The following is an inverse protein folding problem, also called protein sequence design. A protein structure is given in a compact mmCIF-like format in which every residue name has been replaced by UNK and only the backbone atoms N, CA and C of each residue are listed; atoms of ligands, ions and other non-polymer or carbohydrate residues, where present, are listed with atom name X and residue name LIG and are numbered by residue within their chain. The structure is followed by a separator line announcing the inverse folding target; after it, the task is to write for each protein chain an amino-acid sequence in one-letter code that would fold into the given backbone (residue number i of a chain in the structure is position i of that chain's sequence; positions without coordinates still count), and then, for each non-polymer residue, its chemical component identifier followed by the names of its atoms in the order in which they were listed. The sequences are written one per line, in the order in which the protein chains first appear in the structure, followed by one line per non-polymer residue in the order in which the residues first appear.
data_IF_293968371161
#
_entry.id   IF_293968371161
#
_cell.length_a   1.000
_cell.length_b   1.000
_cell.length_c   1.000
_cell.angle_alpha   90.00
_cell.angle_beta   90.00
_cell.angle_gamma   90.00
#
_symmetry.space_group_name_H-M   'P 1'
#
loop_
_entity.id
_entity.type
_entity.pdbx_description
1 polymer ?
#
# COMPACT_ATOMS: atom_id res chain seq x y z
N UNK A 1 20.17 12.48 -20.00
CA UNK A 1 18.77 13.91 -20.56
C UNK A 1 18.09 12.86 -21.75
N UNK A 2 18.37 11.65 -22.74
CA UNK A 2 17.32 11.09 -23.26
C UNK A 2 16.39 10.68 -22.51
N UNK A 3 16.64 9.69 -21.90
CA UNK A 3 15.81 8.56 -20.87
C UNK A 3 14.98 9.35 -20.24
N UNK A 4 15.29 10.19 -19.64
CA UNK A 4 14.16 11.53 -18.81
C UNK A 4 13.09 12.07 -19.03
N UNK A 5 13.76 12.35 -20.80
CA UNK A 5 12.66 12.91 -21.90
C UNK A 5 11.52 11.65 -21.94
N UNK A 6 12.23 10.28 -22.40
CA UNK A 6 11.13 9.30 -22.57
C UNK A 6 10.30 8.97 -21.56
N UNK A 7 10.77 8.99 -19.98
CA UNK A 7 10.10 8.83 -19.05
C UNK A 7 8.60 9.75 -18.88
N UNK A 8 9.14 11.03 -18.91
CA UNK A 8 8.46 11.95 -19.18
C UNK A 8 6.88 11.73 -20.04
N UNK A 9 7.41 11.30 -21.52
CA UNK A 9 6.58 11.29 -22.43
C UNK A 9 5.61 9.79 -22.29
N UNK A 10 5.84 9.07 -21.88
CA UNK A 10 5.52 7.44 -21.25
C UNK A 10 4.33 8.12 -20.43
N UNK A 11 4.86 8.95 -19.22
CA UNK A 11 3.80 9.26 -18.21
C UNK A 11 2.84 10.31 -19.24
N UNK A 12 3.26 11.48 -19.38
CA UNK A 12 2.23 12.20 -20.28
C UNK A 12 1.16 11.41 -21.10
N UNK A 13 1.48 10.20 -22.43
CA UNK A 13 0.72 9.70 -23.02
C UNK A 13 -0.08 8.77 -22.53
N UNK A 14 0.82 8.04 -21.18
CA UNK A 14 -0.51 7.45 -20.39
C UNK A 14 -1.53 8.50 -19.70
N UNK A 15 -0.88 9.81 -18.86
CA UNK A 15 -2.56 10.50 -19.07
C UNK A 15 -3.36 10.88 -19.46
N UNK A 16 -2.72 11.32 -20.72
CA UNK A 16 -3.61 11.64 -22.11
C UNK A 16 -4.45 10.32 -22.45
N UNK A 17 -4.06 9.40 -21.89
CA UNK A 17 -5.25 7.92 -22.48
C UNK A 17 -5.78 7.85 -21.34
N UNK A 18 -6.12 7.79 -19.94
CA UNK A 18 -6.45 7.87 -18.51
C UNK A 18 -7.41 8.94 -19.06
N UNK A 19 -7.40 10.43 -19.01
CA UNK A 19 -8.26 11.17 -19.77
C UNK A 19 -9.07 11.07 -20.95
N UNK A 20 -8.41 10.15 -21.94
CA UNK A 20 -9.81 9.53 -23.31
C UNK A 20 -10.23 8.64 -22.49
N UNK A 21 -10.16 7.76 -21.82
CA UNK A 21 -11.12 7.23 -20.97
C UNK A 21 -11.77 7.64 -19.97
N UNK A 22 -11.66 8.73 -19.53
CA UNK A 22 -12.91 9.41 -18.76
C UNK A 22 -13.96 10.33 -19.54
N UNK A 23 -13.22 10.80 -20.78
CA UNK A 23 -14.31 11.15 -21.78
C UNK A 23 -15.15 9.93 -22.42
N UNK A 24 -14.58 9.08 -22.52
CA UNK A 24 -15.59 7.78 -23.49
C UNK A 24 -16.66 6.95 -22.79
N UNK A 25 -15.99 6.77 -21.02
CA UNK A 25 -16.90 6.02 -20.67
C UNK A 25 -17.77 6.48 -19.46
N UNK A 26 -16.83 7.83 -19.34
CA UNK A 26 -17.47 8.88 -18.56
C UNK A 26 -18.54 8.28 -17.21
N UNK A 27 -17.59 7.44 -16.28
CA UNK A 27 -17.44 7.12 -15.13
C UNK A 27 -17.73 7.95 -13.72
N UNK A 28 -18.46 7.85 -12.93
CA UNK A 28 -18.27 9.17 -11.73
C UNK A 28 -16.78 9.76 -11.66
N UNK A 29 -16.52 10.79 -11.75
CA UNK A 29 -15.18 11.29 -11.89
C UNK A 29 -14.78 10.99 -10.37
N UNK A 30 -13.59 10.47 -9.69
CA UNK A 30 -12.94 10.58 -8.42
C UNK A 30 -12.54 11.92 -7.72
N UNK A 31 -12.57 12.04 -6.48
CA UNK A 31 -12.02 13.23 -5.91
C UNK A 31 -10.76 13.77 -6.33
N UNK A 32 -10.32 15.44 -6.78
CA UNK A 32 -8.98 15.69 -7.30
C UNK A 32 -7.89 15.00 -6.56
N UNK A 33 -8.13 14.63 -4.94
CA UNK A 33 -7.19 13.67 -4.68
C UNK A 33 -6.89 12.75 -4.74
N UNK A 34 -7.82 11.89 -4.99
CA UNK A 34 -7.26 10.47 -5.78
C UNK A 34 -6.82 10.84 -7.16
N UNK A 35 -7.31 11.29 -7.82
CA UNK A 35 -6.79 11.79 -9.34
C UNK A 35 -5.59 12.12 -9.08
N UNK A 36 -5.06 13.32 -8.25
CA UNK A 36 -3.30 13.24 -8.20
C UNK A 36 -2.68 12.11 -7.20
N UNK A 37 -3.16 11.42 -7.07
CA UNK A 37 -2.55 9.98 -6.25
C UNK A 37 -2.06 9.23 -7.20
N UNK A 38 -3.14 9.03 -8.35
CA UNK A 38 -2.89 8.14 -9.28
C UNK A 38 -2.31 8.87 -10.25
N UNK A 39 -2.15 9.97 -10.79
CA UNK A 39 -0.50 10.88 -11.38
C UNK A 39 0.86 10.42 -10.77
N UNK A 40 0.56 11.04 -9.23
CA UNK A 40 1.67 10.66 -8.73
C UNK A 40 2.32 9.22 -8.78
N UNK A 41 1.21 8.34 -8.76
CA UNK A 41 1.66 6.55 -8.43
C UNK A 41 2.31 6.08 -9.60
N UNK A 42 2.04 6.79 -10.71
CA UNK A 42 2.00 6.53 -12.44
C UNK A 42 3.57 6.81 -13.05
N UNK A 43 3.69 8.28 -12.43
CA UNK A 43 4.97 8.94 -12.49
C UNK A 43 5.95 7.90 -11.68
N UNK A 44 5.73 7.34 -10.23
CA UNK A 44 6.75 6.32 -9.60
C UNK A 44 6.74 5.05 -10.26
N UNK A 45 5.86 4.83 -11.31
CA UNK A 45 6.07 3.63 -11.63
C UNK A 45 6.90 3.22 -13.21
N UNK A 46 7.26 4.34 -13.53
CA UNK A 46 7.90 4.79 -14.93
C UNK A 46 9.39 5.05 -14.27
N UNK A 47 9.47 6.02 -12.88
CA UNK A 47 10.97 6.18 -12.39
C UNK A 47 11.38 4.87 -11.66
N UNK A 48 10.89 3.94 -10.91
CA UNK A 48 11.01 2.99 -10.82
C UNK A 48 11.12 1.83 -11.80
N UNK A 49 10.77 1.69 -13.11
CA UNK A 49 11.43 0.84 -13.94
C UNK A 49 11.84 1.47 -15.17
N UNK A 50 12.90 2.51 -14.77
CA UNK A 50 14.03 3.31 -15.29
C UNK A 50 14.83 3.25 -14.65
N UNK A 51 14.99 2.90 -13.06
CA UNK A 51 16.16 2.79 -12.59
C UNK A 51 16.15 1.04 -12.76
N UNK A 52 15.20 0.41 -12.52
CA UNK A 52 15.52 -1.35 -12.84
C UNK A 52 16.40 -0.93 -14.31
N UNK A 53 15.95 -0.61 -15.18
CA UNK A 53 16.49 -0.77 -16.36
C UNK A 53 18.30 0.23 -16.22
N UNK A 54 18.10 0.65 -15.77
CA UNK A 54 19.70 1.74 -15.84
C UNK A 54 20.70 1.51 -14.86
N UNK A 55 19.74 0.46 -13.63
CA UNK A 55 20.83 -0.22 -12.16
C UNK A 55 22.34 -0.69 -12.92
N UNK A 56 23.37 -0.23 -12.42
CA UNK A 56 24.39 -1.22 -12.65
C UNK A 56 24.33 -3.03 -11.88
N UNK A 57 24.42 -2.31 -11.01
CA UNK A 57 24.08 -3.21 -9.96
C UNK A 57 22.63 -4.70 -10.24
N UNK A 58 23.33 -5.40 -10.38
CA UNK A 58 22.24 -6.98 -10.90
C UNK A 58 21.32 -7.32 -9.56
N UNK A 59 21.76 -6.94 -8.24
CA UNK A 59 21.45 -7.39 -7.04
C UNK A 59 20.29 -6.28 -6.93
N UNK A 60 20.40 -4.98 -7.11
CA UNK A 60 19.65 -3.85 -6.44
C UNK A 60 18.33 -3.47 -7.31
N UNK A 61 18.58 -4.14 -8.68
CA UNK A 61 17.59 -4.22 -9.79
C UNK A 61 16.29 -4.89 -9.52
N UNK A 62 16.40 -6.13 -9.09
CA UNK A 62 15.22 -6.61 -8.38
C UNK A 62 14.60 -6.17 -7.42
N UNK A 63 15.34 -5.09 -6.39
CA UNK A 63 14.18 -4.24 -5.44
C UNK A 63 13.50 -2.97 -6.46
N UNK A 64 13.75 -2.38 -7.32
CA UNK A 64 13.71 -1.49 -8.09
C UNK A 64 12.09 -2.25 -8.99
N UNK A 65 12.13 -3.52 -9.40
CA UNK A 65 11.33 -4.14 -10.49
C UNK A 65 10.00 -4.39 -9.36
N UNK A 66 10.44 -4.60 -8.14
CA UNK A 66 9.16 -5.07 -7.16
C UNK A 66 8.71 -3.86 -6.61
N UNK A 67 9.75 -2.70 -6.49
CA UNK A 67 8.62 -1.53 -6.83
C UNK A 67 7.93 -0.94 -7.73
N UNK A 68 8.20 -0.89 -9.00
CA UNK A 68 7.79 -1.01 -10.18
C UNK A 68 5.96 -1.83 -10.39
N UNK A 69 6.52 -3.12 -9.95
CA UNK A 69 5.04 -3.83 -9.66
C UNK A 69 4.46 -3.49 -9.22
N UNK A 70 4.81 -2.81 -7.52
CA UNK A 70 3.69 -2.39 -6.66
C UNK A 70 2.98 -0.86 -7.11
N UNK A 71 3.64 0.01 -7.97
CA UNK A 71 2.87 1.44 -8.56
C UNK A 71 2.36 0.67 -9.86
N UNK A 72 2.52 -0.73 -10.22
CA UNK A 72 1.47 -0.73 -11.39
C UNK A 72 0.15 -0.93 -10.84
N UNK A 73 -0.07 -1.15 -9.89
CA UNK A 73 -1.05 -1.01 -8.80
C UNK A 73 -2.66 0.15 -9.93
N UNK A 74 -1.87 1.10 -10.36
CA UNK A 74 -2.33 2.35 -10.94
C UNK A 74 -3.49 1.69 -12.35
N UNK A 75 -2.51 0.83 -12.62
CA UNK A 75 -3.62 0.35 -13.82
C UNK A 75 -4.35 -0.35 -13.63
N UNK A 76 -4.57 -1.06 -12.16
CA UNK A 76 -5.43 -2.20 -11.59
C UNK A 76 -6.54 -1.22 -10.88
N UNK A 77 -6.17 0.01 -10.69
CA UNK A 77 -7.39 0.85 -10.18
C UNK A 77 -8.32 1.46 -11.47
N UNK A 78 -7.51 1.60 -12.83
CA UNK A 78 -7.47 2.06 -13.71
C UNK A 78 -8.98 1.39 -14.23
N UNK A 79 -8.48 -0.39 -14.38
CA UNK A 79 -9.54 -1.30 -14.75
C UNK A 79 -10.16 -1.18 -13.64
N UNK A 80 -10.41 -0.85 -12.24
CA UNK A 80 -11.27 -1.06 -11.73
C UNK A 80 -12.20 0.10 -11.74
N UNK A 81 -11.82 1.44 -11.96
CA UNK A 81 -12.75 2.61 -12.61
C UNK A 81 -13.26 2.62 -13.80
N UNK A 82 -12.78 1.85 -14.57
CA UNK A 82 -13.75 1.91 -15.81
C UNK A 82 -14.09 0.35 -16.78
N UNK A 83 -13.17 -0.57 -16.10
CA UNK A 83 -13.44 -1.94 -16.64
C UNK A 83 -14.35 -2.78 -16.15
N UNK A 84 -14.25 -2.89 -14.92
CA UNK A 84 -15.31 -3.71 -14.01
C UNK A 84 -16.87 -2.60 -13.40
N UNK A 85 -16.96 -1.94 -13.99
CA UNK A 85 -18.21 -1.42 -13.55
C UNK A 85 -18.75 -1.21 -14.70
N UNK A 86 -18.13 -1.60 -16.21
CA UNK A 86 -19.38 -2.13 -17.32
C UNK A 86 -19.29 -3.53 -17.58
N UNK A 87 -18.08 -4.53 -17.28
CA UNK A 87 -18.25 -5.91 -17.33
C UNK A 87 -18.96 -6.39 -16.26
N UNK A 88 -19.25 -6.13 -14.93
CA UNK A 88 -19.99 -6.75 -14.11
C UNK A 88 -21.27 -5.88 -13.52
N UNK A 89 -21.53 -4.81 -14.63
CA UNK A 89 -23.03 -4.65 -14.39
C UNK A 89 -24.70 -5.36 -13.55
N UNK A 90 -24.26 -6.74 -13.93
CA UNK A 90 -25.12 -7.81 -13.83
C UNK A 90 -24.79 -8.65 -12.13
N UNK A 91 -23.88 -8.27 -11.34
CA UNK A 91 -23.48 -8.51 -10.31
C UNK A 91 -23.63 -7.63 -9.17
N UNK A 92 -25.04 -8.11 -8.41
CA UNK A 92 -25.36 -7.11 -6.87
C UNK A 92 -24.26 -6.34 -6.31
N UNK A 93 -22.87 -7.52 -6.39
CA UNK A 93 -21.97 -7.29 -4.96
C UNK A 93 -20.56 -7.29 -5.69
N UNK A 94 -20.49 -6.79 -7.00
CA UNK A 94 -19.47 -6.56 -7.85
C UNK A 94 -18.37 -5.57 -7.33
N UNK A 95 -18.96 -4.55 -6.91
CA UNK A 95 -18.06 -3.39 -6.56
C UNK A 95 -17.55 -3.34 -5.38
N UNK A 96 -18.28 -4.18 -4.31
CA UNK A 96 -17.77 -4.88 -3.09
C UNK A 96 -16.30 -5.69 -3.15
N UNK A 97 -16.85 -7.16 -4.61
CA UNK A 97 -15.98 -7.99 -4.64
C UNK A 97 -14.37 -6.86 -5.10
N UNK A 98 -14.69 -6.33 -6.05
CA UNK A 98 -13.64 -5.49 -6.80
C UNK A 98 -13.11 -4.44 -5.73
N UNK A 99 -13.62 -3.88 -5.10
CA UNK A 99 -12.81 -3.04 -3.51
C UNK A 99 -11.68 -3.80 -2.90
N UNK A 100 -12.37 -5.31 -2.46
CA UNK A 100 -11.79 -6.12 -1.61
C UNK A 100 -10.35 -6.39 -2.00
N UNK A 101 -10.57 -6.91 -3.48
CA UNK A 101 -9.65 -7.37 -3.65
C UNK A 101 -8.63 -6.86 -4.83
N UNK A 102 -8.76 -5.25 -4.56
CA UNK A 102 -7.87 -4.60 -4.78
C UNK A 102 -6.95 -4.01 -3.57
N UNK A 103 -7.50 -3.96 -2.61
CA UNK A 103 -7.25 -3.46 -1.91
C UNK A 103 -5.87 -4.35 -1.01
N UNK A 104 -6.72 -5.84 -0.75
CA UNK A 104 -6.05 -6.99 -0.39
C UNK A 104 -4.28 -6.98 -1.84
N UNK A 105 -5.01 -6.85 -3.07
CA UNK A 105 -4.00 -7.20 -3.92
C UNK A 105 -2.49 -5.52 -3.76
N UNK A 106 -3.42 -4.49 -3.61
CA UNK A 106 -2.23 -3.62 -3.46
C UNK A 106 -1.43 -3.63 -2.18
N UNK A 107 -2.25 -4.25 -0.77
CA UNK A 107 -1.23 -4.10 0.12
C UNK A 107 -0.18 -5.55 0.41
N UNK A 108 -0.68 -6.85 -0.62
CA UNK A 108 0.20 -7.86 -0.71
C UNK A 108 1.53 -7.35 -1.46
N UNK A 109 1.05 -6.64 -2.26
CA UNK A 109 2.53 -5.83 -3.51
C UNK A 109 3.07 -5.47 -2.87
N UNK A 110 2.89 -3.87 -2.03
CA UNK A 110 3.62 -3.60 -0.76
C UNK A 110 4.41 -4.17 0.05
N UNK A 111 3.54 -5.00 0.78
CA UNK A 111 4.41 -5.82 1.49
C UNK A 111 5.63 -6.69 1.00
N UNK A 112 5.49 -7.39 -0.10
CA UNK A 112 6.22 -7.78 -0.96
C UNK A 112 7.44 -6.84 -1.85
N UNK A 113 7.06 -5.90 -1.80
CA UNK A 113 7.88 -5.12 -2.29
C UNK A 113 9.14 -4.44 -1.14
N UNK A 114 8.64 -4.53 -0.17
CA UNK A 114 9.24 -3.97 1.40
C UNK A 114 9.89 -5.55 1.66
N UNK A 115 9.64 -6.31 1.85
CA UNK A 115 9.75 -7.80 2.87
C UNK A 115 11.01 -7.78 1.81
N UNK A 116 11.33 -7.79 0.02
CA UNK A 116 12.01 -8.17 -0.77
C UNK A 116 13.11 -7.21 -0.41
N UNK A 117 13.10 -6.49 -0.17
CA UNK A 117 14.15 -5.28 0.20
C UNK A 117 14.65 -5.37 0.99
N UNK A 118 13.94 -5.96 2.08
CA UNK A 118 15.10 -6.04 3.48
C UNK A 118 15.57 -7.88 3.81
N UNK A 119 14.85 -8.29 2.79
CA UNK A 119 15.71 -10.00 2.85
C UNK A 119 16.79 -9.69 1.58
N UNK A 120 16.83 -8.76 0.87
CA UNK A 120 17.90 -8.57 -0.39
C UNK A 120 19.06 -7.85 0.64
N UNK A 121 18.28 -7.06 1.07
CA UNK A 121 19.49 -6.14 2.48
C UNK A 121 20.08 -7.23 3.33
N UNK A 122 19.53 -7.67 3.82
CA UNK A 122 20.42 -9.25 4.80
C UNK A 122 21.01 -9.60 4.75
N UNK A 123 20.34 -10.37 3.21
CA UNK A 123 21.11 -11.76 2.75
C UNK A 123 21.70 -11.62 1.56
N UNK A 124 22.70 -10.53 1.72
CA UNK A 124 23.57 -10.21 0.18
C UNK A 124 24.23 -11.64 -0.41
N UNK A 125 24.47 -12.10 0.18
CA UNK A 125 25.51 -13.77 -0.26
C UNK A 125 24.42 -14.87 -1.04
N UNK A 126 23.23 -14.45 -1.02
CA UNK A 126 22.63 -15.27 -1.71
C UNK A 126 21.76 -15.24 -2.69
N UNK A 127 21.93 -15.71 -3.86
CA UNK A 127 21.12 -15.22 -4.95
C UNK A 127 19.48 -15.04 -5.17
N UNK A 128 19.29 -14.12 -6.40
CA UNK A 128 18.01 -13.74 -6.28
C UNK A 128 17.20 -14.57 -6.29
N UNK A 129 16.63 -16.05 -6.31
CA UNK A 129 15.85 -16.51 -7.12
C UNK A 129 15.27 -17.01 -5.32
N UNK A 130 16.43 -17.77 -4.43
CA UNK A 130 16.17 -17.96 -3.17
C UNK A 130 15.42 -16.74 -2.49
N UNK A 131 15.97 -15.62 -2.73
CA UNK A 131 15.41 -14.38 -2.45
C UNK A 131 13.94 -13.96 -2.76
N UNK A 132 13.70 -14.08 -3.58
CA UNK A 132 12.10 -14.41 -4.01
C UNK A 132 11.76 -15.79 -2.94
N UNK A 133 11.87 -16.78 -3.27
CA UNK A 133 11.52 -17.74 -2.64
C UNK A 133 10.98 -17.22 -0.59
N UNK A 134 11.97 -16.56 -0.03
CA UNK A 134 11.83 -16.21 1.10
C UNK A 134 10.71 -15.16 0.94
N UNK A 135 11.11 -14.11 0.31
CA UNK A 135 9.69 -12.74 0.58
C UNK A 135 8.82 -13.47 0.22
N UNK A 136 8.15 -14.10 -0.72
CA UNK A 136 6.84 -14.95 -1.05
C UNK A 136 6.92 -15.89 -0.26
N UNK A 137 7.61 -17.03 0.20
CA UNK A 137 6.68 -17.59 1.88
C UNK A 137 6.80 -17.21 2.92
N UNK A 138 7.70 -15.71 3.25
CA UNK A 138 7.00 -14.93 4.29
C UNK A 138 5.65 -14.47 4.11
N UNK A 139 5.47 -13.79 2.65
CA UNK A 139 3.94 -12.39 2.69
C UNK A 139 3.21 -13.47 1.95
N UNK A 140 3.32 -15.13 1.71
CA UNK A 140 2.09 -15.91 1.08
C UNK A 140 1.47 -16.60 2.23
N UNK A 141 2.19 -17.07 3.51
CA UNK A 141 2.24 -17.21 4.34
C UNK A 141 0.86 -16.84 5.50
N UNK A 142 2.02 -15.37 5.68
CA UNK A 142 0.77 -13.84 6.26
C UNK A 142 -0.50 -13.34 4.97
N UNK A 143 -0.29 -13.73 4.02
CA UNK A 143 -1.26 -13.08 3.30
C UNK A 143 -2.84 -14.48 3.24
N UNK A 144 -2.15 -15.78 3.17
CA UNK A 144 -3.06 -16.33 3.21
C UNK A 144 -3.63 -16.69 5.43
N UNK A 145 -3.16 -16.68 5.86
CA UNK A 145 -3.74 -16.33 7.12
C UNK A 145 -4.67 -15.18 6.87
N UNK A 146 -4.03 -14.22 7.06
CA UNK A 146 -4.90 -12.95 7.05
C UNK A 146 -6.64 -12.74 5.77
N UNK A 147 -5.74 -13.70 4.74
CA UNK A 147 -6.96 -12.89 3.89
C UNK A 147 -7.51 -14.26 3.05
N UNK A 148 -7.56 -15.79 3.32
CA UNK A 148 -7.83 -16.97 2.93
C UNK A 148 -9.82 -16.89 2.95
N UNK A 149 -10.05 -16.19 4.12
CA UNK A 149 -12.15 -15.98 4.22
C UNK A 149 -12.39 -15.51 3.16
N UNK A 150 -11.64 -14.19 2.45
CA UNK A 150 -12.07 -13.45 1.48
C UNK A 150 -12.03 -14.66 -0.07
N UNK A 151 -11.14 -15.15 -0.18
CA UNK A 151 -10.67 -16.18 -1.26
C UNK A 151 -11.74 -17.66 -1.52
N UNK A 152 -12.03 -18.16 0.06
CA UNK A 152 -12.96 -18.99 0.04
C UNK A 152 -14.52 -18.65 0.03
N UNK A 153 -14.46 -17.66 0.35
CA UNK A 153 -15.94 -16.87 0.76
C UNK A 153 -15.91 -15.43 0.00
N UNK A 154 -16.08 -15.29 -1.47
CA UNK A 154 -16.24 -14.10 -1.98
C UNK A 154 -16.91 -13.10 -1.31
N UNK A 155 -18.57 -13.48 -0.66
CA UNK A 155 -19.32 -12.76 -0.08
C UNK A 155 -18.84 -12.83 1.64
N UNK A 156 -17.45 -13.21 2.20
CA UNK A 156 -17.61 -13.11 3.64
C UNK A 156 -17.72 -12.34 4.58
N UNK A 157 -17.59 -10.92 3.76
CA UNK A 157 -17.80 -9.84 4.11
C UNK A 157 -19.77 -9.62 4.69
N UNK A 158 -20.21 -10.23 3.98
CA UNK A 158 -21.21 -9.91 4.33
C UNK A 158 -22.51 -10.84 5.24
N UNK A 159 -21.53 -11.93 5.31
CA UNK A 159 -21.65 -13.25 6.18
C UNK A 159 -21.06 -13.23 8.15
N UNK A 160 -20.57 -12.26 8.13
CA UNK A 160 -19.98 -11.91 9.58
C UNK A 160 -21.00 -11.53 10.20
N UNK A 161 -20.59 -11.81 11.54
CA UNK A 161 -21.17 -11.38 12.67
C UNK A 161 -21.61 -10.04 12.86
N UNK A 162 -21.09 -9.23 12.88
CA UNK A 162 -21.42 -7.63 12.93
C UNK A 162 -22.60 -7.10 11.76
N UNK A 163 -22.20 -7.99 10.65
CA UNK A 163 -23.25 -7.67 9.52
C UNK A 163 -25.27 -8.59 9.90
N UNK A 164 -24.55 -9.63 10.51
CA UNK A 164 -25.97 -10.67 10.59
C UNK A 164 -26.25 -9.73 11.72
N UNK A 165 -25.78 -9.22 12.85
CA UNK A 165 -26.31 -8.17 14.03
C UNK A 165 -27.35 -7.52 13.48
N UNK A 166 -26.77 -6.49 12.81
CA UNK A 166 -26.96 -5.42 11.65
C UNK A 166 -28.53 -5.94 11.42
N UNK A 167 -28.40 -7.00 10.33
CA UNK A 167 -29.80 -7.43 9.82
C UNK A 167 -31.01 -7.85 10.97
N UNK A 168 -30.42 -8.01 11.71
CA UNK A 168 -31.35 -8.72 12.57
C UNK A 168 -31.91 -7.63 13.55
N UNK A 169 -31.54 -6.54 13.99
CA UNK A 169 -31.58 -5.20 14.74
C UNK A 169 -32.65 -4.67 13.76
N UNK A 170 -31.92 -4.43 12.60
CA UNK A 170 -32.61 -3.64 11.74
C UNK A 170 -34.32 -3.90 11.20
N UNK A 171 -34.33 -5.60 11.21
CA UNK A 171 -35.51 -5.73 11.26
C UNK A 171 -36.48 -5.76 11.96
N UNK A 172 -35.89 -6.00 13.66
CA UNK A 172 -36.41 -5.44 14.67
C UNK A 172 -37.09 -3.86 14.74
N UNK A 173 -36.11 -2.97 14.57
CA UNK A 173 -36.51 -1.62 14.51
C UNK A 173 -37.68 -1.83 13.71
N UNK A 174 -37.73 -1.93 12.42
CA UNK A 174 -39.08 -1.88 11.07
C UNK A 174 -40.02 -2.87 11.89
N UNK A 175 -40.10 -3.75 12.13
CA UNK A 175 -41.44 -4.35 12.79
C UNK A 175 -41.68 -3.77 13.87
N UNK A 176 -41.06 -3.12 15.12
CA UNK A 176 -41.44 -2.35 15.78
C UNK A 176 -41.80 -0.87 15.54
N UNK A 177 -41.42 -0.51 14.17
CA UNK A 177 -41.98 0.93 14.05
C UNK A 177 -43.29 0.70 13.12
N UNK A 178 -43.14 -0.27 12.76
CA UNK A 178 -44.88 -0.93 12.03
C UNK A 178 -45.94 -0.99 12.79
N UNK A 179 -45.68 -1.19 14.29
CA UNK A 179 -46.22 -1.99 14.96
C UNK A 179 -46.98 -0.49 15.92
N UNK A 180 -45.65 0.42 16.41
CA UNK A 180 -45.93 1.48 16.78
C UNK A 180 -45.49 2.73 16.88
N UNK A 181 -45.49 3.05 15.72
CA UNK A 181 -45.18 4.24 14.85
C UNK A 181 -44.70 4.93 15.39
N UNK A 182 -43.59 4.61 16.21
CA UNK A 182 -42.11 5.63 16.54
C UNK A 182 -41.15 4.60 16.57
N UNK A 183 -39.62 5.29 16.61
CA UNK A 183 -38.32 4.71 16.80
C UNK A 183 -38.23 4.39 18.59
N UNK A 184 -37.82 2.51 18.46
CA UNK A 184 -37.94 1.84 19.96
C UNK A 184 -36.41 2.48 20.61
N UNK A 185 -36.44 2.45 22.09
CA UNK A 185 -35.31 2.41 22.59
C UNK A 185 -34.47 0.97 22.64
N UNK A 186 -33.53 0.85 22.63
CA UNK A 186 -32.74 -0.48 23.04
C UNK A 186 -33.53 -1.75 24.02
N UNK A 187 -33.90 -1.18 24.71
CA UNK A 187 -34.47 -2.50 25.60
C UNK A 187 -35.90 -2.65 24.99
N UNK A 188 -36.52 -2.22 24.22
CA UNK A 188 -37.15 -2.39 23.68
C UNK A 188 -38.23 -3.32 22.74
N UNK A 189 -36.59 -3.76 21.86
CA UNK A 189 -36.70 -4.67 20.99
C UNK A 189 -35.48 -5.82 21.64
N UNK A 190 -34.79 -5.39 23.17
CA UNK A 190 -34.20 -6.62 23.31
C UNK A 190 -34.47 -8.22 23.01
N UNK A 191 -36.00 -8.53 23.71
CA UNK A 191 -36.15 -9.67 23.19
C UNK A 191 -37.34 -10.11 22.36
N UNK A 192 -37.46 -9.24 20.91
CA UNK A 192 -37.20 -9.32 19.83
C UNK A 192 -36.49 -9.85 18.83
N UNK A 193 -34.94 -9.33 19.20
CA UNK A 193 -34.04 -10.08 18.00
C UNK A 193 -33.28 -10.79 18.66
N UNK A 194 -32.73 -12.15 18.28
CA UNK A 194 -32.32 -13.03 18.06
C UNK A 194 -30.88 -12.58 17.89
N UNK A 195 -29.61 -12.62 19.28
CA UNK A 195 -28.47 -12.65 18.81
C UNK A 195 -27.45 -13.60 19.34
N UNK A 196 -26.76 -14.53 18.23
CA UNK A 196 -26.71 -15.51 18.64
C UNK A 196 -25.07 -15.17 18.46
N UNK A 197 -24.19 -15.92 19.29
CA UNK A 197 -22.82 -15.95 19.68
C UNK A 197 -22.21 -17.13 18.26
N UNK A 198 -21.49 -15.99 16.97
CA UNK A 198 -20.82 -17.13 16.10
C UNK A 198 -19.65 -17.64 15.98
N UNK A 199 -18.95 -18.18 16.26
CA UNK A 199 -17.50 -18.69 15.81
C UNK A 199 -17.68 -19.73 14.59
N UNK A 200 -16.69 -19.02 13.75
CA UNK A 200 -16.50 -19.92 12.34
C UNK A 200 -17.78 -19.68 11.93
N UNK A 201 -18.91 -18.62 11.70
CA UNK A 201 -20.40 -19.12 11.40
C UNK A 201 -20.82 -20.25 11.57
N UNK A 202 -20.51 -20.99 12.74
CA UNK A 202 -21.10 -21.80 13.65
C UNK A 202 -21.81 -21.12 15.18
N UNK A 203 -22.96 -21.38 15.33
CA UNK A 203 -24.11 -20.59 16.77
C UNK A 203 -23.27 -21.50 17.71
N UNK A 204 -22.84 -20.71 18.42
CA UNK A 204 -21.62 -21.22 19.79
C UNK A 204 -22.59 -21.20 21.06
N UNK A 205 -23.88 -20.38 21.07
CA UNK A 205 -24.59 -20.14 22.38
C UNK A 205 -25.35 -18.68 21.96
N UNK A 206 -25.69 -18.38 22.79
CA UNK A 206 -27.00 -17.04 23.59
C UNK A 206 -26.14 -15.93 24.15
N UNK A 207 -26.13 -14.67 23.57
CA UNK A 207 -25.24 -13.71 23.92
C UNK A 207 -26.16 -13.65 25.80
N UNK A 208 -25.69 -13.24 26.63
CA UNK A 208 -26.52 -12.56 27.65
C UNK A 208 -27.31 -11.59 28.08
N UNK A 209 -28.15 -11.13 28.52
CA UNK A 209 -29.10 -10.05 28.48
C UNK A 209 -28.02 -8.73 28.42
N UNK A 210 -27.07 -8.57 29.44
CA UNK A 210 -26.27 -7.34 29.63
C UNK A 210 -25.44 -7.32 27.71
N UNK A 211 -24.40 -8.56 27.80
CA UNK A 211 -23.91 -7.99 26.31
C UNK A 211 -24.90 -8.08 25.40
N UNK A 212 -25.73 -8.33 25.03
CA UNK A 212 -27.27 -8.31 23.79
C UNK A 212 -27.77 -7.11 23.85
N UNK A 213 -28.15 -6.16 24.80
CA UNK A 213 -27.95 -4.99 25.23
C UNK A 213 -27.21 -4.18 24.73
N UNK A 214 -25.80 -4.29 25.37
CA UNK A 214 -24.50 -3.48 24.97
C UNK A 214 -24.77 -3.40 23.08
N UNK A 215 -25.00 -4.94 22.63
CA UNK A 215 -24.23 -4.87 21.17
C UNK A 215 -25.57 -4.25 20.19
N UNK A 216 -27.07 -4.59 21.15
CA UNK A 216 -27.96 -3.70 20.31
C UNK A 216 -27.48 -1.94 20.16
N UNK A 217 -27.09 -1.47 21.68
CA UNK A 217 -27.09 -0.31 21.62
C UNK A 217 -26.05 -0.02 20.26
N UNK A 218 -24.89 -0.32 20.47
CA UNK A 218 -23.75 -0.56 19.24
C UNK A 218 -23.99 -0.20 17.76
N UNK A 219 -25.20 -1.26 17.87
CA UNK A 219 -25.65 -1.74 16.36
C UNK A 219 -26.79 -0.24 15.98
N UNK A 220 -27.51 0.02 17.13
CA UNK A 220 -28.24 1.03 16.68
C UNK A 220 -27.86 2.82 16.11
N UNK A 221 -26.45 2.56 16.44
CA UNK A 221 -25.94 3.90 16.31
C UNK A 221 -25.31 3.92 14.58
N UNK A 222 -25.03 2.50 14.31
CA UNK A 222 -24.97 2.45 12.75
C UNK A 222 -26.13 2.71 12.03
N UNK A 223 -27.12 1.96 12.94
CA UNK A 223 -28.22 2.13 11.57
C UNK A 223 -29.07 3.83 11.56
N UNK A 224 -28.68 4.73 13.03
CA UNK A 224 -29.46 5.97 13.00
C UNK A 224 -28.60 6.35 12.05
N UNK A 225 -27.12 6.34 11.74
CA UNK A 225 -26.46 6.66 11.22
C UNK A 225 -26.23 6.01 9.39
N UNK A 226 -26.62 5.68 9.11
CA UNK A 226 -26.90 4.77 8.11
C UNK A 226 -25.82 4.20 7.06
N UNK A 227 -24.80 4.02 8.34
CA UNK A 227 -23.12 3.68 8.25
C UNK A 227 -23.10 2.26 8.42
N UNK A 228 -23.79 1.16 8.00
CA UNK A 228 -23.77 0.13 7.39
C UNK A 228 -22.43 -0.57 6.52
N UNK A 229 -22.17 0.21 5.86
CA UNK A 229 -20.87 -0.21 4.92
C UNK A 229 -19.30 -0.29 6.00
N UNK A 230 -19.74 0.39 7.24
CA UNK A 230 -18.31 0.46 7.82
C UNK A 230 -18.56 -1.05 8.60
N UNK A 231 -19.45 -1.46 9.19
CA UNK A 231 -19.43 -2.65 9.71
C UNK A 231 -19.16 -4.27 8.39
N UNK A 232 -19.47 -3.35 7.37
CA UNK A 232 -18.79 -4.40 6.05
C UNK A 232 -17.72 -4.99 6.27
N UNK A 233 -17.39 -3.28 5.47
CA UNK A 233 -15.95 -3.68 5.30
C UNK A 233 -14.83 -3.80 7.08
N UNK A 234 -15.00 -3.37 8.11
CA UNK A 234 -14.34 -3.52 8.96
C UNK A 234 -13.45 -5.07 9.18
N UNK A 235 -13.58 -6.03 8.37
CA UNK A 235 -13.06 -7.08 8.81
C UNK A 235 -11.91 -7.13 7.91
N UNK A 236 -12.18 -6.60 6.90
CA UNK A 236 -10.82 -6.33 6.03
C UNK A 236 -9.84 -4.97 6.21
N UNK A 237 -10.40 -4.14 6.81
CA UNK A 237 -9.42 -2.90 7.67
C UNK A 237 -8.94 -3.52 8.70
N UNK A 238 -9.24 -4.61 9.21
CA UNK A 238 -8.30 -5.25 10.35
C UNK A 238 -7.26 -5.55 10.03
N UNK A 239 -8.03 -6.66 8.66
CA UNK A 239 -6.95 -7.47 8.07
C UNK A 239 -5.54 -6.63 7.54
N UNK A 240 -6.03 -5.40 7.28
CA UNK A 240 -5.00 -4.41 6.70
C UNK A 240 -4.29 -4.04 7.18
N UNK A 241 -4.72 -3.80 8.46
CA UNK A 241 -4.18 -2.99 9.87
C UNK A 241 -2.72 -4.19 10.13
N UNK A 242 -3.49 -5.44 10.50
CA UNK A 242 -2.39 -6.21 10.60
C UNK A 242 -0.90 -6.56 9.68
N UNK A 243 -1.43 -6.43 8.44
CA UNK A 243 -0.67 -6.44 7.61
C UNK A 243 0.36 -4.95 7.56
N UNK A 244 -0.10 -4.11 7.28
CA UNK A 244 0.59 -2.48 7.55
C UNK A 244 1.59 -2.82 9.10
N UNK A 245 1.31 -3.03 10.21
CA UNK A 245 1.53 -3.37 11.04
C UNK A 245 3.04 -4.52 10.89
N UNK A 246 2.82 -5.32 10.24
CA UNK A 246 3.71 -6.46 9.77
C UNK A 246 4.97 -5.27 9.11
N UNK A 247 4.36 -4.79 8.06
CA UNK A 247 5.50 -4.14 6.74
C UNK A 247 6.25 -3.26 7.97
N UNK A 248 5.75 -2.42 9.17
CA UNK A 248 6.08 -1.49 9.88
C UNK A 248 7.18 -2.44 10.89
N UNK A 249 7.07 -3.59 11.10
CA UNK A 249 8.51 -4.31 11.94
C UNK A 249 9.48 -4.99 10.64
N UNK A 250 9.00 -5.17 9.46
CA UNK A 250 10.20 -5.59 8.42
C UNK A 250 10.95 -3.96 7.96
N UNK A 251 9.95 -2.79 8.21
CA UNK A 251 10.99 -1.66 7.90
C UNK A 251 11.82 -1.32 9.09
N UNK A 252 11.33 -1.47 10.64
CA UNK A 252 12.27 -1.04 11.85
C UNK A 252 13.14 -2.65 12.04
N UNK A 253 12.99 -3.53 11.24
CA UNK A 253 14.61 -4.61 11.41
C UNK A 253 15.40 -4.04 10.35
N UNK A 254 14.61 -3.59 9.09
CA UNK A 254 15.84 -2.79 7.99
C UNK A 254 16.58 -1.77 8.87
N UNK A 255 16.19 -0.79 9.93
CA UNK A 255 17.04 0.56 10.12
C UNK A 255 17.78 -0.41 11.51
N UNK A 256 17.18 -1.36 12.32
CA UNK A 256 17.87 -1.81 13.47
C UNK A 256 18.72 -2.65 12.54
N UNK A 257 18.96 -3.05 11.73
CA UNK A 257 20.08 -3.92 11.00
C UNK A 257 21.10 -2.83 10.75
N UNK A 258 20.41 -1.91 10.07
CA UNK A 258 21.41 -0.72 9.73
C UNK A 258 22.09 -0.42 10.28
N UNK A 259 21.52 0.25 11.99
CA UNK A 259 22.03 1.33 12.46
C UNK A 259 23.29 -0.35 13.33
N UNK A 260 23.22 -1.29 13.31
CA UNK A 260 24.09 -1.95 14.29
C UNK A 260 25.20 -2.64 13.26
N UNK A 261 25.07 -2.62 12.11
CA UNK A 261 26.14 -3.57 11.01
C UNK A 261 26.14 -2.29 9.88
N UNK A 262 26.08 -1.64 9.82
CA UNK A 262 25.99 -0.68 8.69
C UNK A 262 26.65 -1.17 7.61
N UNK A 263 26.38 -2.16 6.78
CA UNK A 263 26.07 -2.72 5.48
C UNK A 263 25.75 -2.23 4.39
N UNK A 264 27.30 -2.16 3.10
CA UNK A 264 27.11 -1.34 2.34
C UNK A 264 25.63 -1.45 0.97
N UNK A 265 25.01 0.01 1.21
CA UNK A 265 23.51 -0.32 0.44
C UNK A 265 23.90 1.04 -1.02
N UNK A 266 22.57 0.77 -1.45
CA UNK A 266 22.99 1.67 -2.92
C UNK A 266 22.28 3.07 -2.57
N UNK A 267 22.52 3.92 -3.35
CA UNK A 267 22.50 5.34 -2.54
C UNK A 267 20.89 5.52 -2.71
N UNK A 268 20.26 6.39 -1.77
CA UNK A 268 18.79 6.63 -1.10
C UNK A 268 18.35 6.09 -1.12
N UNK A 269 18.22 4.32 -0.86
CA UNK A 269 17.48 3.68 -0.36
C UNK A 269 16.79 3.69 1.33
N UNK A 270 17.85 3.92 1.89
CA UNK A 270 17.42 4.80 3.13
C UNK A 270 16.20 5.98 3.14
N UNK A 271 16.45 6.92 2.71
CA UNK A 271 15.62 8.02 1.99
C UNK A 271 14.31 7.25 1.58
N UNK A 272 14.62 6.56 1.11
CA UNK A 272 13.20 5.31 0.16
C UNK A 272 12.54 4.94 1.05
N UNK A 273 13.28 4.27 2.09
CA UNK A 273 12.67 3.24 3.25
C UNK A 273 11.61 3.78 3.95
N UNK A 274 12.22 5.40 4.42
CA UNK A 274 12.13 6.25 5.61
C UNK A 274 10.82 7.22 4.79
N UNK A 275 10.64 7.38 4.22
CA UNK A 275 8.78 8.25 3.31
C UNK A 275 8.23 6.81 3.38
N UNK A 276 8.90 5.34 2.96
CA UNK A 276 7.77 4.01 3.23
C UNK A 276 7.47 3.64 4.19
N UNK A 277 7.92 4.05 5.49
CA UNK A 277 8.15 4.18 6.86
C UNK A 277 6.93 5.27 7.53
N UNK A 278 6.85 6.30 6.88
CA UNK A 278 5.85 7.19 6.84
C UNK A 278 4.67 6.82 5.83
N UNK A 279 4.67 6.17 4.74
CA UNK A 279 3.44 5.90 4.22
C UNK A 279 2.78 4.77 5.03
N UNK A 280 3.40 3.94 5.49
CA UNK A 280 2.93 2.48 5.97
C UNK A 280 2.21 2.91 7.53
N UNK A 281 2.67 3.94 7.42
CA UNK A 281 2.13 4.79 9.24
C UNK A 281 0.89 5.45 8.86
N UNK A 282 0.63 5.84 7.60
CA UNK A 282 -0.43 6.51 7.70
C UNK A 282 -1.62 5.86 6.79
N UNK A 283 -1.08 4.56 6.12
CA UNK A 283 -2.01 4.41 6.30
C UNK A 283 -2.95 3.13 7.24
N UNK A 284 -2.17 2.84 8.29
CA UNK A 284 -2.42 1.99 9.47
C UNK A 284 -3.37 3.00 10.30
N UNK A 285 -3.26 4.64 10.51
CA UNK A 285 -3.66 5.16 11.05
C UNK A 285 -5.12 5.41 10.36
N UNK A 286 -4.77 5.39 8.75
CA UNK A 286 -6.18 5.54 7.75
C UNK A 286 -7.01 3.96 8.14
N UNK A 287 -6.84 3.03 8.53
CA UNK A 287 -6.96 1.71 8.48
C UNK A 287 -7.97 1.65 9.99
N UNK A 288 -6.60 2.20 11.16
CA UNK A 288 -7.34 2.30 12.06
C UNK A 288 -8.49 3.17 12.60
N UNK A 289 -9.02 4.41 11.77
CA UNK A 289 -9.33 5.48 11.99
C UNK A 289 -10.67 4.89 11.52
N UNK A 290 -10.97 3.85 10.13
CA UNK A 290 -11.77 3.21 9.44
C UNK A 290 -12.56 2.39 10.58
N UNK A 291 -11.88 1.45 11.16
CA UNK A 291 -12.34 0.79 12.41
C UNK A 291 -13.43 1.19 13.65
N UNK A 292 -12.53 2.72 13.69
CA UNK A 292 -13.18 3.14 15.17
C UNK A 292 -14.22 4.41 15.12
N UNK A 293 -14.32 4.78 13.53
CA UNK A 293 -16.02 5.79 13.54
C UNK A 293 -16.43 4.73 13.27
N UNK A 294 -17.88 4.98 13.78
CA UNK A 294 -19.25 4.95 13.73
C UNK A 294 -19.90 5.39 12.10
N UNK A 295 -19.65 6.61 12.29
CA UNK A 295 -20.83 7.53 11.14
C UNK A 295 -19.38 7.26 10.22
N UNK A 296 -19.99 7.09 8.18
CA UNK A 296 -18.93 6.93 7.43
C UNK A 296 -18.26 8.51 6.85
N UNK A 297 -19.35 9.31 7.24
CA UNK A 297 -19.33 10.63 7.03
C UNK A 297 -17.91 11.34 7.67
N UNK A 298 -17.72 11.39 8.61
CA UNK A 298 -16.85 11.54 9.93
C UNK A 298 -15.33 11.07 9.37
N UNK A 299 -15.37 9.58 9.17
CA UNK A 299 -14.00 8.65 8.70
C UNK A 299 -13.91 9.49 7.25
N UNK A 300 -14.67 9.92 6.52
CA UNK A 300 -14.82 10.48 4.97
C UNK A 300 -13.79 12.00 5.23
N UNK A 301 -14.17 12.53 5.88
CA UNK A 301 -13.46 13.74 6.15
C UNK A 301 -11.54 13.88 7.15
N UNK A 302 -12.15 12.67 7.94
CA UNK A 302 -10.20 12.15 8.10
C UNK A 302 -9.34 11.58 6.96
N UNK A 303 -10.27 10.75 6.19
CA UNK A 303 -9.75 9.90 5.61
C UNK A 303 -8.75 11.28 4.16
N UNK A 304 -9.72 12.16 4.02
CA UNK A 304 -9.73 13.11 3.16
C UNK A 304 -7.98 14.63 3.28
N UNK A 305 -8.25 14.43 4.81
CA UNK A 305 -7.15 14.82 4.95
C UNK A 305 -6.03 13.89 4.87
N UNK A 306 -5.73 12.95 5.21
CA UNK A 306 -5.05 12.06 5.06
C UNK A 306 -4.34 11.63 3.75
N UNK A 307 -5.22 11.74 2.81
CA UNK A 307 -5.01 11.36 1.88
C UNK A 307 -3.95 12.37 1.18
N UNK A 308 -4.16 14.01 1.63
CA UNK A 308 -3.18 15.13 1.13
C UNK A 308 -1.68 14.58 1.70
N UNK A 309 -1.60 13.84 2.94
CA UNK A 309 -0.72 13.36 3.27
C UNK A 309 0.42 12.66 2.61
N UNK A 310 -0.66 11.29 2.66
CA UNK A 310 0.02 10.65 2.05
C UNK A 310 0.38 11.04 0.50
N UNK A 311 -0.49 12.01 -0.25
CA UNK A 311 0.29 12.18 -1.53
C UNK A 311 1.70 13.17 -1.30
N UNK A 312 1.98 13.33 -0.01
CA UNK A 312 2.64 14.80 0.71
C UNK A 312 4.13 13.73 0.11
N UNK A 313 4.13 12.55 1.06
CA UNK A 313 4.85 11.06 1.10
C UNK A 313 5.28 10.82 -0.22
N UNK A 314 4.18 10.41 -1.25
CA UNK A 314 4.30 9.80 -2.34
C UNK A 314 5.45 10.93 -3.24
N UNK A 315 4.61 12.48 -3.02
CA UNK A 315 5.76 13.13 -3.83
C UNK A 315 7.54 13.37 -3.18
N UNK A 316 7.47 13.20 -1.69
CA UNK A 316 9.20 12.48 -1.55
C UNK A 316 9.38 11.38 -2.31
N UNK A 317 8.61 10.25 -2.09
CA UNK A 317 9.14 9.22 -3.22
C UNK A 317 9.76 9.82 -4.43
N UNK A 318 9.19 10.28 -4.92
CA UNK A 318 9.37 11.01 -6.48
C UNK A 318 10.30 11.66 -6.48
N UNK A 319 11.13 12.42 -5.45
CA UNK A 319 12.33 13.68 -5.57
C UNK A 319 13.33 12.38 -5.25
N UNK A 320 13.08 11.49 -4.12
CA UNK A 320 14.06 10.19 -4.08
C UNK A 320 14.35 9.05 -4.84
N UNK A 321 13.35 8.69 -5.93
CA UNK A 321 13.90 7.94 -7.09
C UNK A 321 14.11 8.74 -8.28
N UNK A 322 14.07 9.15 -8.40
CA UNK A 322 14.43 10.48 -9.15
C UNK A 322 16.22 10.97 -9.13
N UNK A 323 16.22 11.30 -7.86
CA UNK A 323 17.53 11.76 -7.26
C UNK A 323 18.32 9.91 -7.27
N UNK A 324 17.71 8.96 -7.12
CA UNK A 324 18.66 7.56 -7.36
C UNK A 324 18.91 7.31 -9.09
N UNK A 325 17.66 7.72 -9.81
CA UNK A 325 17.91 7.75 -11.51
C UNK A 325 18.90 8.57 -11.92
N UNK A 326 18.51 9.83 -11.24
CA UNK A 326 20.28 10.88 -11.74
C UNK A 326 21.59 10.49 -11.42
N UNK A 327 21.52 9.75 -9.95
CA UNK A 327 22.70 9.38 -9.18
C UNK A 327 23.69 8.04 -10.20
N UNK A 328 22.36 7.20 -10.46
CA UNK A 328 23.52 5.74 -10.83
C UNK A 328 23.38 6.25 -12.63
N UNK A 329 22.75 7.24 -13.02
CA UNK A 329 23.35 7.54 -14.88
C UNK A 329 24.49 8.38 -14.69
N UNK A 330 24.78 9.21 -13.49
CA UNK A 330 26.30 9.98 -13.27
C UNK A 330 27.45 9.11 -13.28
N UNK A 331 28.23 9.07 -13.88
CA UNK A 331 30.12 8.47 -13.91
C UNK A 331 29.94 8.93 -12.39
N UNK A 332 30.36 9.14 -11.83
CA UNK A 332 30.52 9.62 -9.79
C UNK A 332 29.80 8.35 -9.49
N UNK A 333 28.03 8.52 -9.84
CA UNK A 333 27.26 7.54 -9.53
C UNK A 333 27.55 6.00 -9.48
N UNK A 334 27.92 5.84 -10.74
CA UNK A 334 28.57 4.32 -11.00
C UNK A 334 29.50 4.03 -10.82
N UNK A 335 30.65 4.89 -10.36
CA UNK A 335 31.77 4.70 -9.95
C UNK A 335 31.69 4.20 -8.26
N UNK A 336 30.85 5.36 -7.49
CA UNK A 336 30.87 5.21 -6.39
C UNK A 336 29.91 3.62 -5.86
N UNK A 337 28.92 3.39 -6.77
CA UNK A 337 27.96 2.43 -6.71
C UNK A 337 29.05 0.51 -6.69
N UNK A 338 29.91 1.07 -7.36
CA UNK A 338 31.21 -0.33 -7.77
C UNK A 338 31.74 -0.06 -6.65
N UNK A 339 32.37 0.95 -5.72
CA UNK A 339 33.13 0.91 -4.90
C UNK A 339 33.00 0.77 -3.41
N UNK A 340 31.38 1.30 -3.39
CA UNK A 340 30.40 0.29 -2.08
C UNK A 340 30.81 -1.15 -2.08
N UNK A 341 30.39 -1.61 -3.14
CA UNK A 341 30.68 -2.84 -3.62
C UNK A 341 32.24 -3.72 -3.69
N UNK A 342 32.79 -2.69 -3.50
CA UNK A 342 34.16 -3.70 -3.69
C UNK A 342 35.25 -2.96 -2.61
N UNK A 343 34.99 -1.63 -1.56
CA UNK A 343 35.84 -1.15 -0.75
C UNK A 343 34.75 -0.37 -0.01
N UNK A 344 33.37 -0.99 1.14
CA UNK A 344 32.93 -0.30 1.96
C UNK A 344 33.14 0.64 2.99
N UNK A 345 34.44 0.64 3.49
CA UNK A 345 34.61 0.94 4.24
C UNK A 345 35.59 2.44 4.57
N UNK A 346 35.93 2.57 3.07
CA UNK A 346 36.30 3.74 2.17
C UNK A 346 35.50 4.95 2.26
N UNK A 347 33.92 5.05 1.88
CA UNK A 347 33.42 5.44 0.93
C UNK A 347 32.52 5.48 2.12
N UNK A 348 31.78 7.30 2.48
CA UNK A 348 30.40 7.23 3.32
C UNK A 348 29.10 6.79 2.42
N UNK A 349 28.11 5.75 3.08
CA UNK A 349 26.79 6.02 2.46
C UNK A 349 25.78 6.84 1.91
N UNK A 350 26.09 7.83 2.75
CA UNK A 350 25.21 8.97 2.99
C UNK A 350 25.77 9.54 2.02
N UNK A 351 24.66 10.24 0.86
CA UNK A 351 24.95 11.21 -0.63
C UNK A 351 23.48 11.64 -0.17
N UNK A 352 24.42 12.91 0.29
CA UNK A 352 23.57 14.37 0.83
C UNK A 352 23.54 15.61 -0.08
N UNK A 353 22.90 16.80 -0.59
CA UNK A 353 23.72 17.96 -1.51
C UNK A 353 24.25 17.91 -1.05
N UNK A 354 24.85 18.06 0.47
CA UNK A 354 26.41 18.56 0.88
C UNK A 354 27.58 17.44 0.34
N UNK A 355 27.57 16.26 0.09
CA UNK A 355 28.33 15.01 -0.22
C UNK A 355 28.58 15.77 -2.18
N UNK A 356 27.22 15.69 -2.56
CA UNK A 356 27.49 16.09 -3.67
C UNK A 356 28.24 17.54 -3.94
N UNK A 357 28.12 18.72 -3.15
CA UNK A 357 28.43 20.24 -3.57
C UNK A 357 29.66 19.66 -3.11
N UNK A 358 30.17 19.01 -2.12
CA UNK A 358 31.77 18.68 -1.82
C UNK A 358 32.47 17.66 -3.01
N UNK A 359 31.64 16.59 -3.28
CA UNK A 359 32.27 16.12 -4.84
C UNK A 359 32.48 16.82 -5.86
N UNK A 360 31.39 17.49 -6.18
CA UNK A 360 31.59 18.20 -7.00
C UNK A 360 32.82 19.82 -6.77
N UNK A 361 32.81 20.34 -5.46
CA UNK A 361 33.53 21.18 -5.44
C UNK A 361 35.13 20.97 -5.66
N UNK A 362 35.77 19.55 -5.00
CA UNK A 362 36.88 18.82 -4.59
C UNK A 362 37.32 17.65 -5.67
N UNK A 363 36.24 17.26 -6.38
CA UNK A 363 36.95 15.94 -7.74
C UNK A 363 36.66 17.30 -8.84
N UNK A 364 37.66 17.26 -9.43
CA UNK A 364 38.24 17.48 -10.53
C UNK A 364 37.46 16.71 -12.26
N UNK A 365 36.11 16.39 -12.82
CA UNK A 365 35.63 15.87 -13.74
C UNK A 365 36.62 15.43 -14.51
N UNK A 366 37.72 16.26 -14.95
CA UNK A 366 39.12 15.94 -16.28
C UNK A 366 39.88 14.29 -15.25
N UNK A 367 40.07 14.71 -13.73
CA UNK A 367 41.16 13.73 -13.78
C UNK A 367 40.49 12.11 -12.98
N UNK A 368 39.17 12.53 -12.62
CA UNK A 368 38.48 10.91 -12.84
C UNK A 368 38.23 10.31 -13.95
N UNK A 369 38.43 11.66 -15.53
CA UNK A 369 38.18 10.73 -16.74
C UNK A 369 40.33 9.95 -16.55
N UNK A 370 40.92 10.33 -16.09
CA UNK A 370 42.26 9.76 -15.80
C UNK A 370 42.63 8.60 -15.58
N UNK A 371 42.00 7.88 -14.16
CA UNK A 371 41.89 6.65 -14.00
C UNK A 371 41.26 5.64 -14.38
N UNK A 372 40.22 6.29 -14.99
CA UNK A 372 38.90 5.03 -15.34
C UNK A 372 38.64 4.06 -16.62
N UNK A 373 40.08 5.07 -17.39
CA UNK A 373 40.26 4.31 -18.58
C UNK A 373 41.30 4.12 -19.32
N UNK A 374 42.55 3.09 -18.43
CA UNK A 374 43.18 2.50 -18.52
C UNK A 374 42.44 0.97 -18.42
N UNK A 375 42.23 0.89 -19.43
CA UNK A 375 42.09 -0.69 -19.96
C UNK A 375 42.74 -1.87 -19.39
N UNK A 376 42.25 -2.35 -18.73
CA UNK A 376 42.71 -3.63 -18.01
C UNK A 376 43.49 -4.01 -19.12
N UNK A 377 45.36 -3.88 -19.28
CA UNK A 377 45.87 -4.69 -19.96
C UNK A 377 45.91 -6.03 -19.72
N UNK A 378 45.55 -7.10 -20.36
CA UNK A 378 45.35 -8.36 -20.03
C UNK A 378 46.66 -8.94 -19.19
N UNK A 379 46.35 -9.15 -18.04
CA UNK A 379 46.94 -10.39 -17.15
C UNK A 379 46.16 -11.69 -17.08
#
# INVERSE_FOLDING_TARGET
MKQVKITVLLWLSNLMLFGFAYIIYKPELPSFIVILGNIVQLLLFYLSLMIFISEPTIKNRFVFLNFSLFFSNVFLQLVYNFGLYHLFLKSKYASVFAYQYFYIFFQMTLAFAIVYLVVDFLFRNIGVLKKYLIAFAIIFTLGTYYFINFFTSPDYLYNTENISYYKAVSKAIEDYRAENNREPLPNEILDKVELNILKDNLNVGILNKEAKLAKIKNIMLYIESNSWIVLLYQPLHYNLLYMNVFILLFIFLYFGYQYAKDPPQGAYIDKIMYVMLFIVSLDSLHQWAFIKNVEYSEYMSLFDIGQYFSIAAYGGLVIFFYARLKFIKSVVGEFYEVELQTNPEGITRWIDGIDRFILNHFTNPRDLKGRLFEQRAKQ
#
